data_IF_953668896176
#
_entry.id   IF_953668896176
#
_cell.length_a   1.000
_cell.length_b   1.000
_cell.length_c   1.000
_cell.angle_alpha   90.00
_cell.angle_beta   90.00
_cell.angle_gamma   90.00
#
_symmetry.space_group_name_H-M   'P 1'
#
loop_
_entity.id
_entity.type
_entity.pdbx_description
1 polymer ?
#
# COMPACT_ATOMS: atom_id res chain seq x y z
N UNK A 1 -11.09 20.64 7.47
CA UNK A 1 -10.29 21.22 8.49
C UNK A 1 -9.08 22.12 7.92
N UNK A 2 -8.92 22.58 6.91
CA UNK A 2 -7.61 23.28 5.95
C UNK A 2 -8.50 24.83 5.25
N UNK A 3 -9.96 24.91 5.70
CA UNK A 3 -10.34 25.66 5.11
C UNK A 3 -10.11 26.23 3.08
N UNK A 4 -9.95 25.08 2.74
CA UNK A 4 -9.47 25.63 1.21
C UNK A 4 -10.30 25.00 0.26
N UNK A 5 -10.70 25.41 -1.04
CA UNK A 5 -11.04 24.24 -2.06
C UNK A 5 -10.11 24.91 -3.46
N UNK A 6 -10.31 23.58 -3.87
CA UNK A 6 -9.52 23.22 -5.07
C UNK A 6 -10.24 23.83 -6.28
N UNK A 7 -9.53 24.25 -7.53
CA UNK A 7 -10.69 25.25 -8.57
C UNK A 7 -10.79 24.21 -9.29
N UNK A 8 -10.46 22.67 -9.89
CA UNK A 8 -11.08 21.85 -10.02
C UNK A 8 -10.68 20.83 -9.36
N UNK A 9 -11.44 19.52 -9.30
CA UNK A 9 -11.53 18.29 -9.00
C UNK A 9 -11.67 16.97 -10.55
N UNK A 10 -10.76 16.22 -10.24
CA UNK A 10 -10.97 14.54 -11.30
C UNK A 10 -11.00 13.73 -10.75
N UNK A 11 -11.40 13.09 -11.10
CA UNK A 11 -11.72 11.26 -10.28
C UNK A 11 -10.68 10.79 -11.64
N UNK A 12 -9.81 9.78 -11.16
CA UNK A 12 -8.91 9.34 -12.05
C UNK A 12 -8.74 7.79 -11.52
N UNK A 13 -8.70 6.68 -12.22
CA UNK A 13 -8.70 5.79 -11.91
C UNK A 13 -7.10 5.44 -11.13
N UNK A 14 -6.65 4.53 -9.98
CA UNK A 14 -5.70 4.43 -9.16
C UNK A 14 -4.59 4.39 -10.32
N UNK A 15 -4.97 3.80 -11.37
CA UNK A 15 -3.20 3.41 -12.36
C UNK A 15 -2.72 4.49 -12.80
N UNK A 16 -3.88 5.14 -12.83
CA UNK A 16 -3.97 6.73 -13.59
C UNK A 16 -2.68 8.13 -13.23
N UNK A 17 -2.94 7.85 -11.46
CA UNK A 17 -2.47 9.10 -11.17
C UNK A 17 -0.95 9.80 -10.96
N UNK A 18 0.02 8.54 -11.08
CA UNK A 18 1.04 9.14 -11.41
C UNK A 18 1.33 9.93 -12.48
N UNK A 19 0.69 9.01 -13.91
CA UNK A 19 1.06 9.22 -15.22
C UNK A 19 0.78 11.09 -14.91
N UNK A 20 -0.91 11.40 -14.26
CA UNK A 20 -1.35 12.50 -14.14
C UNK A 20 -0.68 13.47 -13.61
N UNK A 21 -0.08 13.57 -12.96
CA UNK A 21 0.57 13.89 -11.96
C UNK A 21 2.04 14.34 -12.89
N UNK A 22 2.97 13.43 -13.24
CA UNK A 22 4.13 13.66 -14.50
C UNK A 22 3.69 14.34 -15.85
N UNK A 23 2.38 14.21 -16.63
CA UNK A 23 1.92 14.92 -17.66
C UNK A 23 1.48 16.66 -17.27
N UNK A 24 1.74 16.73 -15.79
CA UNK A 24 1.56 18.03 -15.24
C UNK A 24 0.00 18.15 -15.83
N UNK A 25 -1.34 17.54 -15.52
CA UNK A 25 -3.01 17.43 -15.98
C UNK A 25 -3.16 17.52 -14.48
N UNK A 26 -2.28 17.20 -13.43
CA UNK A 26 -3.22 17.67 -12.24
C UNK A 26 -1.55 18.30 -11.05
N UNK A 27 -2.18 19.15 -10.24
CA UNK A 27 -1.31 19.73 -9.46
C UNK A 27 -1.04 19.42 -8.20
N UNK A 28 -2.14 18.24 -7.71
CA UNK A 28 -2.08 17.79 -6.47
C UNK A 28 -2.77 16.58 -6.47
N UNK A 29 -2.43 15.12 -6.44
CA UNK A 29 -3.30 14.41 -6.18
C UNK A 29 -3.04 13.59 -4.36
N UNK A 30 -4.01 12.62 -4.18
CA UNK A 30 -4.08 11.82 -3.12
C UNK A 30 -3.12 10.73 -3.30
N UNK A 31 -2.29 10.06 -2.24
CA UNK A 31 -1.63 9.28 -2.36
C UNK A 31 -2.00 8.22 -0.53
N UNK A 32 -1.47 7.00 -1.12
CA UNK A 32 -1.03 5.69 -0.19
C UNK A 32 0.43 6.13 0.57
N UNK A 33 0.79 5.93 1.81
CA UNK A 33 2.36 5.77 1.98
C UNK A 33 3.20 4.70 1.31
N UNK A 34 1.89 3.92 1.51
CA UNK A 34 2.77 2.36 0.57
C UNK A 34 2.69 2.33 -1.14
N UNK A 35 2.42 3.45 -1.86
CA UNK A 35 2.42 3.02 -3.36
C UNK A 35 3.65 3.25 -3.78
N UNK A 36 3.87 1.76 -4.62
CA UNK A 36 5.35 1.89 -5.33
C UNK A 36 5.92 3.26 -5.97
N UNK A 37 5.03 3.52 -6.88
CA UNK A 37 5.55 4.60 -7.46
C UNK A 37 5.88 5.58 -6.80
N UNK A 38 5.40 5.81 -6.02
CA UNK A 38 5.71 7.06 -4.72
C UNK A 38 6.84 7.78 -4.77
N UNK A 39 7.77 6.66 -4.56
CA UNK A 39 9.35 6.25 -4.60
C UNK A 39 9.97 7.05 -5.72
N UNK A 40 9.58 6.90 -6.86
CA UNK A 40 10.17 7.56 -8.08
C UNK A 40 9.63 8.44 -8.71
N UNK A 41 8.26 9.36 -8.26
CA UNK A 41 7.46 10.23 -8.57
C UNK A 41 8.25 11.53 -8.34
N UNK A 42 7.99 12.59 -9.17
CA UNK A 42 8.72 13.99 -8.75
C UNK A 42 7.51 14.64 -7.98
N UNK A 43 7.42 14.80 -6.88
CA UNK A 43 6.49 15.07 -5.96
C UNK A 43 6.74 15.42 -4.31
N UNK A 44 6.39 16.19 -3.83
CA UNK A 44 6.31 16.54 -2.37
C UNK A 44 5.00 15.78 -2.14
N UNK A 45 5.34 14.77 -0.97
CA UNK A 45 4.03 14.64 0.26
C UNK A 45 4.04 15.25 1.56
N UNK A 46 2.67 15.89 1.94
CA UNK A 46 2.89 16.49 2.66
C UNK A 46 2.58 16.30 3.71
N UNK A 47 2.49 16.22 5.04
CA UNK A 47 2.41 15.75 6.14
C UNK A 47 0.99 16.06 6.54
N UNK A 48 -0.13 15.41 6.99
CA UNK A 48 -1.56 15.36 7.80
C UNK A 48 -1.48 15.88 9.09
N UNK A 49 -0.80 17.31 9.08
CA UNK A 49 -0.53 17.43 10.43
C UNK A 49 -1.75 17.90 11.62
N UNK A 50 -3.01 18.11 11.01
CA UNK A 50 -4.03 17.98 11.76
C UNK A 50 -4.92 16.68 11.95
N UNK A 51 -4.43 15.29 11.38
CA UNK A 51 -4.81 14.21 11.51
C UNK A 51 -6.43 14.31 10.85
N UNK A 52 -6.47 14.33 9.55
CA UNK A 52 -7.36 14.10 8.65
C UNK A 52 -7.71 12.75 8.71
N UNK A 53 -7.06 12.03 8.26
CA UNK A 53 -6.79 10.71 7.50
C UNK A 53 -6.57 9.68 9.31
N UNK A 54 -7.77 9.20 9.14
CA UNK A 54 -6.80 7.92 10.16
C UNK A 54 -6.19 7.17 9.76
N UNK A 55 -5.51 6.29 10.89
CA UNK A 55 -4.84 5.62 10.38
C UNK A 55 -5.41 4.20 10.05
N UNK A 56 -5.07 3.79 8.89
CA UNK A 56 -5.43 2.64 8.34
C UNK A 56 -4.59 1.52 7.92
N UNK A 57 -4.67 0.43 8.95
CA UNK A 57 -3.57 -0.86 8.96
C UNK A 57 -4.43 -2.02 8.05
N UNK A 58 -3.63 -2.77 7.14
CA UNK A 58 -3.59 -3.76 6.45
C UNK A 58 -4.32 -4.67 7.60
N UNK A 59 -5.69 -5.35 6.91
CA UNK A 59 -5.79 -6.92 8.24
C UNK A 59 -6.16 -7.82 7.04
N UNK A 60 -5.88 -8.94 7.60
CA UNK A 60 -6.37 -10.53 7.13
C UNK A 60 -8.13 -10.80 7.45
N UNK A 61 -8.87 -10.91 6.73
CA UNK A 61 -9.98 -11.32 7.02
C UNK A 61 -10.52 -13.17 6.64
N UNK A 62 -10.80 -13.42 7.40
CA UNK A 62 -11.00 -14.54 7.44
C UNK A 62 -12.67 -15.32 7.85
N UNK A 63 -13.40 -16.10 7.07
CA UNK A 63 -14.79 -16.52 7.53
C UNK A 63 -14.49 -17.26 8.60
N UNK A 64 -14.98 -17.04 9.60
CA UNK A 64 -15.49 -18.04 11.08
C UNK A 64 -15.42 -19.39 10.79
N UNK A 65 -15.97 -20.11 9.74
CA UNK A 65 -16.11 -21.48 9.36
C UNK A 65 -15.25 -21.75 8.90
N UNK A 66 -13.93 -21.31 8.49
CA UNK A 66 -12.71 -21.80 8.16
C UNK A 66 -11.84 -21.82 9.41
N UNK A 67 -11.55 -20.69 10.31
CA UNK A 67 -10.84 -20.61 11.30
C UNK A 67 -11.72 -21.87 12.26
N UNK A 68 -12.86 -22.19 12.43
CA UNK A 68 -13.59 -23.63 13.45
C UNK A 68 -12.82 -24.63 12.80
N UNK A 69 -12.93 -24.46 11.34
CA UNK A 69 -12.59 -26.07 10.74
C UNK A 69 -11.55 -26.46 10.84
N UNK A 70 -10.13 -24.96 10.70
CA UNK A 70 -8.64 -25.04 10.51
C UNK A 70 -8.18 -24.05 11.88
N UNK A 71 -8.54 -24.79 12.84
CA UNK A 71 -8.05 -23.54 14.16
C UNK A 71 -6.31 -23.29 14.38
N UNK A 72 -5.55 -24.23 13.51
CA UNK A 72 -4.15 -23.55 13.41
C UNK A 72 -4.09 -22.66 12.16
N UNK A 73 -4.41 -22.32 11.83
CA UNK A 73 -4.53 -20.87 10.66
C UNK A 73 -4.01 -20.01 11.86
N UNK A 74 -4.67 -19.05 12.48
CA UNK A 74 -4.67 -18.75 13.87
C UNK A 74 -3.42 -18.67 13.77
N UNK A 75 -2.57 -19.15 14.69
CA UNK A 75 -1.02 -19.37 14.30
C UNK A 75 -0.37 -19.37 13.39
N UNK A 76 -0.76 -19.63 12.17
CA UNK A 76 -0.12 -19.15 10.51
C UNK A 76 -0.25 -17.63 10.71
N UNK A 77 -1.36 -17.00 10.91
CA UNK A 77 -1.63 -15.47 10.53
C UNK A 77 -1.04 -14.82 11.65
N UNK A 78 -0.81 -14.91 13.01
CA UNK A 78 -0.41 -14.64 13.71
C UNK A 78 1.37 -14.51 13.34
N UNK A 79 1.83 -15.32 12.43
CA UNK A 79 3.40 -14.62 12.24
C UNK A 79 3.86 -13.88 11.01
N UNK A 80 1.85 -12.90 10.50
CA UNK A 80 1.88 -12.15 9.75
C UNK A 80 2.15 -10.68 10.49
N UNK A 81 1.59 -10.53 11.57
CA UNK A 81 1.34 -9.68 12.35
C UNK A 81 2.45 -9.36 12.69
N UNK A 82 2.60 -8.03 11.94
CA UNK A 82 3.77 -6.76 12.51
C UNK A 82 4.97 -6.93 11.44
N UNK A 83 5.24 -8.02 10.42
CA UNK A 83 6.03 -8.11 9.57
C UNK A 83 6.21 -7.54 8.56
N UNK A 84 5.33 -6.55 8.59
CA UNK A 84 5.31 -5.24 7.12
C UNK A 84 5.03 -4.09 8.10
N UNK A 85 5.95 -2.84 7.47
CA UNK A 85 5.65 -1.69 7.87
C UNK A 85 5.63 -1.28 6.42
N UNK A 86 5.27 0.61 6.67
CA UNK A 86 4.97 1.35 5.20
C UNK A 86 5.84 1.05 4.61
N UNK A 87 7.06 1.27 4.82
CA UNK A 87 8.61 1.21 4.17
C UNK A 87 8.58 -0.04 3.39
N UNK A 88 8.40 -1.09 3.88
CA UNK A 88 8.59 -2.54 3.42
C UNK A 88 7.50 -2.84 2.01
N UNK A 89 6.14 -2.18 2.62
CA UNK A 89 5.17 -2.71 1.91
C UNK A 89 5.51 -1.65 0.60
N UNK A 90 5.95 -0.86 0.24
CA UNK A 90 5.99 0.17 -0.48
C UNK A 90 7.22 -0.48 -1.16
N UNK A 91 7.99 -1.06 -0.85
CA UNK A 91 9.62 -1.40 -1.30
C UNK A 91 8.88 -2.68 -1.83
N UNK A 92 8.24 -3.46 -1.80
CA UNK A 92 7.31 -5.09 -2.66
C UNK A 92 6.63 -4.09 -3.23
N UNK A 93 5.70 -3.81 -3.26
CA UNK A 93 4.91 -2.11 -4.27
C UNK A 93 5.32 -2.24 -5.47
N UNK A 94 6.89 -1.44 -5.22
CA UNK A 94 7.58 -1.07 -6.41
C UNK A 94 7.59 -1.83 -7.07
N UNK A 95 8.67 -2.89 -6.98
CA UNK A 95 8.87 -4.28 -7.47
C UNK A 95 7.72 -4.93 -8.53
N UNK A 96 6.39 -5.00 -7.82
CA UNK A 96 5.38 -5.51 -8.51
C UNK A 96 4.88 -4.29 -9.76
N UNK A 97 4.77 -3.06 -9.16
CA UNK A 97 4.32 -1.92 -9.78
C UNK A 97 5.11 -1.17 -10.88
N UNK A 98 6.67 -1.43 -10.34
CA UNK A 98 7.82 -0.49 -11.04
C UNK A 98 8.20 -1.45 -12.15
N UNK A 99 8.56 -2.14 -11.41
CA UNK A 99 9.74 -3.44 -12.44
C UNK A 99 9.15 -4.57 -12.72
N UNK A 100 7.87 -4.65 -12.58
CA UNK A 100 6.73 -5.45 -13.75
C UNK A 100 6.79 -6.98 -12.95
N UNK A 101 7.37 -7.02 -12.10
CA UNK A 101 7.40 -8.55 -11.23
C UNK A 101 6.38 -9.16 -10.70
N UNK A 102 6.48 -10.45 -11.21
CA UNK A 102 5.42 -11.22 -10.56
C UNK A 102 4.71 -11.00 -8.92
N UNK A 103 3.71 -10.66 -8.18
CA UNK A 103 3.15 -10.46 -7.13
C UNK A 103 3.76 -11.50 -6.59
N UNK A 104 3.19 -12.99 -6.47
CA UNK A 104 3.62 -14.03 -6.04
C UNK A 104 4.76 -14.02 -5.77
N UNK A 105 5.89 -14.07 -6.51
CA UNK A 105 7.21 -14.57 -6.17
C UNK A 105 7.69 -13.64 -5.77
N UNK A 106 7.26 -11.99 -5.71
CA UNK A 106 7.79 -11.02 -4.80
C UNK A 106 7.50 -11.54 -3.63
N UNK A 107 5.87 -11.96 -3.08
CA UNK A 107 5.72 -12.45 -1.84
C UNK A 107 6.35 -13.59 -0.86
N UNK A 108 6.73 -14.36 -2.20
CA UNK A 108 7.54 -15.67 -1.88
C UNK A 108 9.22 -14.97 -1.21
N UNK A 109 9.47 -14.39 -2.29
CA UNK A 109 10.99 -13.96 -1.91
C UNK A 109 11.33 -13.13 -1.02
N UNK A 110 10.03 -12.26 -0.66
CA UNK A 110 9.74 -12.16 0.88
C UNK A 110 9.95 -12.65 2.02
N UNK A 111 8.42 -13.63 2.04
CA UNK A 111 8.26 -14.76 3.25
C UNK A 111 9.51 -15.92 3.58
N UNK A 112 10.19 -15.92 2.61
CA UNK A 112 11.84 -16.87 2.44
C UNK A 112 12.83 -16.23 3.22
N UNK A 113 12.89 -14.87 2.64
CA UNK A 113 14.41 -13.86 3.27
C UNK A 113 14.61 -13.48 4.60
N UNK A 114 12.94 -13.43 5.24
CA UNK A 114 12.58 -13.61 7.10
C UNK A 114 12.34 -14.70 7.26
N UNK A 115 12.46 -16.37 6.71
CA UNK A 115 12.35 -17.35 7.17
C UNK A 115 10.96 -18.46 7.72
N UNK A 116 9.64 -17.40 6.72
CA UNK A 116 8.75 -18.29 7.21
C UNK A 116 8.03 -18.93 6.21
N UNK A 117 9.10 -19.32 5.13
CA UNK A 117 9.18 -20.49 4.27
C UNK A 117 9.83 -20.19 3.64
N UNK A 118 9.93 -21.92 2.94
CA UNK A 118 11.41 -22.82 2.26
C UNK A 118 11.08 -21.79 0.90
#
# INVERSE_FOLDING_TARGET
>A
KYNFTFKNTMDLDIGLKYQAINERKVDVMDVFTTDGQLSTANVVVLEDDQQFFSTSMGALVVRNEILEQYPELNNVFDKLTGILNETKMAQLNYLVETKGQDAEDVAHEFLVSINLVK
#
